data_IF_251927712415
#
_entry.id   IF_251927712415
#
_cell.length_a   1.000
_cell.length_b   1.000
_cell.length_c   1.000
_cell.angle_alpha   90.00
_cell.angle_beta   90.00
_cell.angle_gamma   90.00
#
_symmetry.space_group_name_H-M   'P 1'
#
loop_
_entity.id
_entity.type
_entity.pdbx_description
1 polymer ?
#
# COMPACT_ATOMS: atom_id res chain seq x y z
N UNK A 1 -3.40 10.63 -1.08
CA UNK A 1 -3.26 8.90 -0.96
C UNK A 1 -3.78 8.89 0.25
N UNK A 2 -5.61 7.90 1.13
CA UNK A 2 -5.69 7.61 2.12
C UNK A 2 -5.61 6.31 2.33
N UNK A 3 -5.15 5.91 3.71
CA UNK A 3 -5.29 4.68 4.69
C UNK A 3 -6.42 4.31 4.29
N UNK A 4 -6.25 2.96 4.33
CA UNK A 4 -7.42 1.96 4.00
C UNK A 4 -7.77 0.67 5.00
N UNK A 5 -8.52 -0.15 5.43
CA UNK A 5 -8.93 -0.83 6.31
C UNK A 5 -7.64 -2.16 6.45
N UNK A 6 -6.99 -2.78 5.81
CA UNK A 6 -5.98 -3.89 5.39
C UNK A 6 -4.70 -3.82 6.75
N UNK A 7 -4.27 -2.40 6.72
CA UNK A 7 -3.36 -2.52 7.69
C UNK A 7 -4.13 -2.00 9.32
N UNK A 8 -5.31 -1.71 9.56
CA UNK A 8 -5.86 -1.46 10.84
C UNK A 8 -6.47 -2.24 10.99
N UNK A 9 -5.88 -2.39 12.55
CA UNK A 9 -6.98 -3.37 13.54
C UNK A 9 -7.56 -2.92 14.78
N UNK A 10 -8.27 -3.59 15.58
CA UNK A 10 -9.09 -3.24 16.84
C UNK A 10 -7.70 -2.72 18.04
N UNK A 11 -6.56 -2.82 18.14
CA UNK A 11 -5.38 -2.97 19.08
C UNK A 11 -4.69 -2.16 18.21
N UNK A 12 -4.26 -2.00 16.85
CA UNK A 12 -2.69 -0.95 16.47
C UNK A 12 -3.02 0.05 15.57
N UNK A 13 -3.00 1.11 15.38
CA UNK A 13 -2.44 2.11 14.57
C UNK A 13 -1.51 1.63 13.12
N UNK A 14 -2.17 1.83 12.02
CA UNK A 14 -1.02 1.78 10.93
C UNK A 14 0.32 2.48 11.07
N UNK A 15 1.39 2.93 10.98
CA UNK A 15 2.22 3.82 10.43
C UNK A 15 2.20 3.92 9.01
N UNK A 16 2.11 4.90 8.57
CA UNK A 16 1.81 5.18 7.06
C UNK A 16 2.54 6.59 6.66
N UNK A 17 3.22 6.66 5.35
CA UNK A 17 2.83 7.86 4.85
C UNK A 17 3.57 7.87 3.35
N UNK A 18 3.75 8.60 2.39
CA UNK A 18 3.83 8.79 1.31
C UNK A 18 4.97 9.57 0.81
N UNK A 19 5.29 9.70 -0.60
CA UNK A 19 6.33 10.62 -1.11
C UNK A 19 5.71 10.54 -2.69
N UNK A 20 6.27 11.79 -2.99
CA UNK A 20 6.01 12.05 -4.38
C UNK A 20 7.14 12.98 -5.35
N UNK A 21 8.16 12.82 -4.93
CA UNK A 21 9.26 14.08 -5.05
C UNK A 21 9.99 13.33 -6.70
N UNK A 22 9.30 12.57 -7.07
CA UNK A 22 9.57 12.06 -8.69
C UNK A 22 8.82 12.20 -9.40
N UNK A 23 8.93 12.45 -10.62
CA UNK A 23 8.15 13.02 -11.60
C UNK A 23 6.86 11.59 -11.98
N UNK A 24 5.91 11.40 -11.55
CA UNK A 24 4.99 10.42 -12.46
C UNK A 24 4.79 8.84 -11.20
N UNK A 25 5.71 9.17 -10.33
CA UNK A 25 6.39 7.91 -9.52
C UNK A 25 5.38 8.37 -7.99
N UNK A 26 4.78 7.46 -7.19
CA UNK A 26 4.24 7.38 -6.03
C UNK A 26 4.68 6.13 -5.14
N UNK A 27 5.51 6.76 -4.17
CA UNK A 27 6.02 5.44 -2.94
C UNK A 27 4.90 5.83 -1.93
N UNK A 28 4.59 4.50 -1.75
CA UNK A 28 3.48 5.04 -0.51
C UNK A 28 4.29 3.47 0.80
N UNK A 29 4.44 3.72 1.83
CA UNK A 29 4.82 3.05 2.76
C UNK A 29 3.79 2.77 3.80
N UNK A 30 3.51 1.61 4.45
CA UNK A 30 2.50 0.73 5.22
C UNK A 30 3.07 0.09 6.09
N UNK A 31 3.43 0.21 7.12
CA UNK A 31 3.46 -0.50 8.59
C UNK A 31 2.78 -1.23 9.52
N UNK A 32 2.33 -2.68 10.30
CA UNK A 32 2.02 -2.48 10.97
C UNK A 32 2.85 -1.29 12.80
N UNK A 33 2.12 -0.87 12.98
CA UNK A 33 3.05 -0.71 14.32
C UNK A 33 3.36 -2.19 15.25
N UNK A 34 4.84 -1.93 16.38
CA UNK A 34 5.46 -3.20 16.80
C UNK A 34 4.68 -3.19 17.73
N UNK A 35 4.11 -4.36 18.42
CA UNK A 35 3.69 -4.97 19.52
C UNK A 35 3.97 -5.96 19.94
N UNK A 36 4.77 -5.78 21.45
CA UNK A 36 4.78 -7.36 22.37
C UNK A 36 4.22 -8.79 21.80
N UNK A 37 2.97 -8.62 21.26
CA UNK A 37 2.14 -9.79 20.67
C UNK A 37 2.42 -10.56 19.56
N UNK A 38 3.00 -9.54 18.76
CA UNK A 38 3.23 -10.01 16.89
C UNK A 38 1.43 -9.67 16.66
N UNK A 39 1.48 -8.83 15.45
CA UNK A 39 0.37 -8.73 14.62
C UNK A 39 0.89 -8.83 13.54
N UNK A 40 -0.22 -9.97 12.91
CA UNK A 40 0.02 -10.35 11.46
C UNK A 40 -1.34 -10.03 10.68
N UNK A 41 -1.53 -9.63 9.91
CA UNK A 41 -3.14 -9.99 8.73
C UNK A 41 -2.80 -11.00 7.24
N UNK A 42 -3.56 -11.67 7.26
CA UNK A 42 -3.25 -12.68 5.92
C UNK A 42 -4.83 -12.45 5.15
N UNK A 43 -4.79 -12.41 3.84
CA UNK A 43 -5.95 -12.39 3.06
C UNK A 43 -5.77 -11.48 2.09
N UNK A 44 -6.90 -11.30 1.33
CA UNK A 44 -7.04 -10.06 0.22
C UNK A 44 -7.59 -8.72 1.09
N UNK A 45 -7.45 -7.08 0.64
CA UNK A 45 -8.13 -6.47 1.07
C UNK A 45 -7.37 -5.21 0.53
N UNK A 46 -8.47 -4.25 0.77
CA UNK A 46 -8.10 -2.73 0.80
C UNK A 46 -6.68 -1.88 1.89
N UNK A 47 -5.95 -1.56 0.97
CA UNK A 47 -4.52 -1.26 1.55
C UNK A 47 -4.57 0.63 2.02
N UNK A 48 -4.75 1.15 0.90
CA UNK A 48 -4.91 2.51 0.84
C UNK A 48 -5.44 3.06 -0.51
N UNK A 49 -6.02 3.98 -0.59
CA UNK A 49 -6.90 4.66 -1.66
C UNK A 49 -5.88 5.97 -2.40
N UNK A 50 -5.52 6.37 -3.68
CA UNK A 50 -5.19 6.99 -4.19
C UNK A 50 -5.80 7.34 -5.07
N UNK A 51 -6.54 9.05 -5.07
CA UNK A 51 -7.01 9.56 -5.94
C UNK A 51 -6.08 10.88 -6.73
N UNK A 52 -6.59 10.25 -8.74
CA UNK A 52 -6.04 10.98 -9.29
C UNK A 52 -6.82 12.13 -9.89
N UNK A 53 -6.47 13.36 -10.29
CA UNK A 53 -7.15 14.25 -11.37
C UNK A 53 -7.11 13.94 -12.42
N UNK A 54 -8.30 13.45 -13.50
CA UNK A 54 -7.92 14.24 -14.62
C UNK A 54 -7.56 15.40 -15.12
N UNK A 55 -6.31 15.73 -15.96
CA UNK A 55 -5.93 16.98 -16.60
C UNK A 55 -5.62 17.19 -18.00
N UNK A 56 -6.15 15.90 -18.95
CA UNK A 56 -6.21 15.67 -20.17
C UNK A 56 -6.93 14.87 -20.23
N UNK A 57 -7.78 14.66 -22.04
CA UNK A 57 -8.22 13.25 -22.63
C UNK A 57 -7.21 12.59 -22.70
N UNK A 58 -6.82 11.40 -22.83
CA UNK A 58 -6.37 10.24 -23.08
C UNK A 58 -6.02 9.36 -22.61
N UNK A 59 -5.54 7.96 -22.61
CA UNK A 59 -5.25 6.97 -22.18
C UNK A 59 -4.24 6.88 -20.97
N UNK A 60 -4.23 6.64 -19.48
CA UNK A 60 -3.55 6.72 -18.77
C UNK A 60 -3.49 5.41 -17.78
N UNK A 61 -2.21 4.87 -17.97
CA UNK A 61 -1.90 3.38 -16.87
C UNK A 61 -1.54 3.42 -15.66
N UNK A 62 -2.07 3.05 -14.77
CA UNK A 62 -1.22 2.47 -13.20
C UNK A 62 -0.64 1.48 -13.40
N UNK A 63 0.84 1.39 -13.05
CA UNK A 63 1.95 0.69 -13.37
C UNK A 63 2.36 0.36 -11.64
N UNK A 64 2.80 -1.10 -11.51
CA UNK A 64 3.22 -0.98 -10.27
C UNK A 64 4.58 -1.30 -10.18
N UNK A 65 5.80 -0.52 -9.81
CA UNK A 65 6.85 -0.56 -10.22
C UNK A 65 7.71 -1.56 -9.69
N UNK A 66 9.05 -2.42 -9.70
CA UNK A 66 9.75 -3.03 -9.54
C UNK A 66 10.29 -2.89 -7.96
N UNK A 67 9.90 -1.64 -6.85
CA UNK A 67 10.03 -1.78 -5.55
C UNK A 67 9.17 -2.39 -5.46
N UNK A 68 7.89 -2.78 -5.22
CA UNK A 68 6.46 -3.08 -4.80
C UNK A 68 6.85 -4.04 -4.33
N UNK A 69 6.96 -4.21 -2.91
CA UNK A 69 7.16 -5.26 -2.17
C UNK A 69 6.47 -5.24 -1.01
N UNK A 70 6.00 -6.72 -0.13
CA UNK A 70 5.73 -6.45 0.79
C UNK A 70 6.25 -8.03 2.09
N UNK A 71 6.62 -7.67 3.50
CA UNK A 71 7.20 -8.82 4.04
C UNK A 71 6.23 -9.02 5.31
N UNK A 72 6.66 -10.02 5.39
CA UNK A 72 5.59 -10.68 7.07
C UNK A 72 6.45 -9.93 7.88
N UNK A 73 6.02 -10.44 9.33
CA UNK A 73 7.14 -10.02 10.53
C UNK A 73 8.45 -10.56 10.89
N UNK A 74 8.87 -11.28 10.31
CA UNK A 74 10.01 -11.97 10.04
C UNK A 74 10.74 -11.36 9.30
N UNK A 75 10.63 -10.24 8.36
CA UNK A 75 10.97 -9.87 7.17
C UNK A 75 11.75 -10.46 5.95
N UNK A 76 10.39 -12.01 5.83
CA UNK A 76 10.44 -12.42 4.73
C UNK A 76 9.48 -12.33 3.64
N UNK A 77 9.86 -11.74 2.01
CA UNK A 77 8.81 -11.37 1.08
C UNK A 77 7.73 -12.49 0.84
N UNK A 78 6.42 -11.56 1.26
CA UNK A 78 5.50 -12.13 0.84
C UNK A 78 4.51 -12.13 -0.95
N UNK A 79 4.85 -13.15 -1.52
CA UNK A 79 3.87 -13.05 -2.77
C UNK A 79 2.77 -12.40 -2.93
N UNK A 80 2.59 -11.72 -3.54
CA UNK A 80 1.57 -10.72 -4.12
C UNK A 80 1.16 -11.56 -5.48
N UNK A 81 0.05 -11.99 -5.13
CA UNK A 81 -0.91 -12.61 -6.65
C UNK A 81 -1.18 -11.37 -7.71
N UNK A 82 -2.26 -10.39 -7.10
CA UNK A 82 -2.17 -9.71 -8.24
C UNK A 82 -2.68 -8.38 -7.75
N UNK A 83 -2.43 -7.42 -8.19
CA UNK A 83 -2.72 -5.87 -8.03
C UNK A 83 -3.79 -5.41 -8.14
N UNK A 84 -4.44 -3.95 -7.02
CA UNK A 84 -5.91 -3.60 -7.75
C UNK A 84 -6.14 -2.97 -8.85
N UNK A 85 -7.13 -3.06 -9.78
CA UNK A 85 -6.93 -2.36 -11.18
C UNK A 85 -7.47 -1.11 -10.82
N UNK A 86 -7.19 0.02 -11.05
CA UNK A 86 -7.61 1.64 -10.92
C UNK A 86 -9.05 1.63 -12.01
N UNK A 87 -10.32 2.15 -11.71
CA UNK A 87 -11.78 2.31 -12.23
C UNK A 87 -11.82 3.58 -12.17
#
# INVERSE_FOLDING_TARGET
VTLDSFFVNEKSECIWFWEDDKAGELDVFLFYQPTLNGRTTSGTGSMARVYFQVMSDGISELVYGDPTQFVDEVNSPVTIKDYGVGS
#
